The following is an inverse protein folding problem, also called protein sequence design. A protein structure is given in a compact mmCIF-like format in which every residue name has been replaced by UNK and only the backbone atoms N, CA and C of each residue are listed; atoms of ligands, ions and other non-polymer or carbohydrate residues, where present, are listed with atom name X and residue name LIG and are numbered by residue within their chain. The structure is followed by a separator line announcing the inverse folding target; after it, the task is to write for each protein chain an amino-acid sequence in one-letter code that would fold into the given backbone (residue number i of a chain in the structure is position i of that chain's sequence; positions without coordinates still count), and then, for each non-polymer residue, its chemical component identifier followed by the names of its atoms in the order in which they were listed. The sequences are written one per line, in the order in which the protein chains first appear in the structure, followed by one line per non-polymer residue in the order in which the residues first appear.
data_IF_638611586454
#
_entry.id   IF_638611586454
#
_cell.length_a   1.000
_cell.length_b   1.000
_cell.length_c   1.000
_cell.angle_alpha   90.00
_cell.angle_beta   90.00
_cell.angle_gamma   90.00
#
_symmetry.space_group_name_H-M   'P 1'
#
loop_
_entity.id
_entity.type
_entity.pdbx_description
1 polymer ?
#
# COMPACT_ATOMS: atom_id res chain seq x y z
N UNK A 1 -19.80 13.25 9.92
CA UNK A 1 -19.29 14.30 8.58
C UNK A 1 -20.36 14.33 7.52
N UNK A 2 -20.34 13.34 6.15
CA UNK A 2 -21.07 13.90 5.60
C UNK A 2 -22.67 13.68 5.21
N UNK A 3 -22.78 13.00 6.17
CA UNK A 3 -24.51 13.55 6.49
C UNK A 3 -24.50 14.97 7.02
N UNK A 4 -24.40 15.34 8.24
CA UNK A 4 -24.06 16.81 8.88
C UNK A 4 -23.85 17.72 6.88
N UNK A 5 -23.03 17.50 6.25
CA UNK A 5 -22.65 18.22 5.01
C UNK A 5 -23.80 17.96 4.09
N UNK A 6 -25.05 17.26 4.45
CA UNK A 6 -26.56 16.88 3.55
C UNK A 6 -26.02 15.63 2.21
N UNK A 7 -24.81 15.01 2.55
CA UNK A 7 -24.68 13.76 1.75
C UNK A 7 -25.42 12.47 1.92
N UNK A 8 -26.21 12.09 1.30
CA UNK A 8 -26.64 10.60 1.62
C UNK A 8 -25.12 9.47 1.00
N UNK A 9 -24.97 9.19 1.85
CA UNK A 9 -24.12 7.70 2.49
C UNK A 9 -24.26 6.36 1.94
N UNK A 10 -23.50 5.86 1.11
CA UNK A 10 -24.44 4.37 0.68
C UNK A 10 -23.04 3.64 1.05
N UNK A 11 -23.24 2.55 1.67
CA UNK A 11 -22.26 2.03 2.30
C UNK A 11 -22.07 0.18 1.54
N UNK A 12 -20.89 -0.35 0.40
CA UNK A 12 -21.03 -1.15 -0.14
C UNK A 12 -19.88 -2.35 0.93
N UNK A 13 -20.44 -3.10 1.23
CA UNK A 13 -18.82 -4.01 1.61
C UNK A 13 -19.61 -5.95 1.93
N UNK A 14 -18.88 -6.80 2.06
CA UNK A 14 -19.24 -7.90 1.87
C UNK A 14 -19.31 -8.54 3.66
N UNK A 15 -18.50 -7.77 3.76
CA UNK A 15 -18.14 -8.46 5.35
C UNK A 15 -18.67 -7.87 6.43
N UNK A 16 -20.14 -8.83 7.48
CA UNK A 16 -21.26 -8.49 8.23
C UNK A 16 -20.48 -7.69 9.64
N UNK A 17 -19.41 -8.24 9.96
CA UNK A 17 -18.59 -7.93 11.05
C UNK A 17 -18.10 -6.64 11.10
N UNK A 18 -18.12 -5.74 10.65
CA UNK A 18 -17.15 -4.71 10.58
C UNK A 18 -18.21 -3.07 10.77
N UNK A 19 -17.65 -2.37 11.79
CA UNK A 19 -18.45 -1.02 11.86
C UNK A 19 -19.21 -0.66 11.00
N UNK A 20 -18.35 -0.65 9.76
CA UNK A 20 -19.21 0.18 8.77
C UNK A 20 -20.18 -0.26 7.70
N UNK A 21 -20.48 -1.73 8.27
CA UNK A 21 -21.88 -2.62 7.97
C UNK A 21 -22.72 -2.42 9.36
N UNK A 22 -22.45 -1.59 10.26
CA UNK A 22 -24.02 -1.53 11.08
C UNK A 22 -24.85 -0.50 10.37
N UNK A 23 -26.08 -1.21 11.05
CA UNK A 23 -27.34 -0.29 10.55
C UNK A 23 -27.34 0.89 10.33
N UNK A 24 -26.91 1.64 11.18
CA UNK A 24 -26.93 3.20 11.45
C UNK A 24 -25.79 4.02 11.16
N UNK A 25 -24.76 3.14 10.68
CA UNK A 25 -23.11 3.68 9.68
C UNK A 25 -23.28 4.42 8.50
N UNK A 26 -24.61 4.08 7.82
CA UNK A 26 -24.74 4.47 6.57
C UNK A 26 -25.89 4.53 6.15
N UNK A 27 -26.79 5.56 5.00
CA UNK A 27 -27.70 5.78 4.82
C UNK A 27 -28.47 4.71 4.16
N UNK A 28 -27.32 3.64 3.27
CA UNK A 28 -28.01 2.74 2.83
C UNK A 28 -26.89 1.58 2.42
N UNK A 29 -27.34 0.20 3.04
CA UNK A 29 -26.27 -0.90 3.13
C UNK A 29 -26.37 -1.75 1.87
N UNK A 30 -25.42 -2.28 1.24
CA UNK A 30 -25.63 -3.01 0.31
C UNK A 30 -24.27 -4.14 0.83
N UNK A 31 -25.02 -5.38 0.86
CA UNK A 31 -23.90 -6.52 1.01
C UNK A 31 -23.70 -7.40 0.11
N UNK A 32 -22.96 -6.54 -0.51
CA UNK A 32 -22.44 -7.31 -1.99
C UNK A 32 -20.38 -7.93 -2.06
N UNK A 33 -20.12 -8.55 -2.73
CA UNK A 33 -18.55 -8.53 -3.03
C UNK A 33 -18.61 -7.39 -3.76
N UNK A 34 -17.49 -7.86 -3.13
CA UNK A 34 -16.21 -5.88 -4.13
C UNK A 34 -16.13 -6.30 -5.20
N UNK A 35 -17.17 -6.43 -6.28
CA UNK A 35 -16.18 -6.88 -7.47
C UNK A 35 -16.94 -5.87 -8.65
N UNK A 36 -16.26 -5.42 -9.99
CA UNK A 36 -16.49 -4.42 -10.74
C UNK A 36 -18.41 -4.15 -11.08
N UNK A 37 -18.49 -5.42 -11.24
CA UNK A 37 -19.82 -6.04 -11.72
C UNK A 37 -20.87 -5.60 -10.83
N UNK A 38 -20.67 -5.94 -9.53
CA UNK A 38 -21.13 -5.57 -8.23
C UNK A 38 -21.27 -3.98 -8.26
N UNK A 39 -20.46 -3.43 -8.08
CA UNK A 39 -20.18 -2.07 -7.93
C UNK A 39 -20.53 -1.47 -8.88
N UNK A 40 -20.54 -1.85 -10.17
CA UNK A 40 -21.36 -1.09 -11.41
C UNK A 40 -22.64 -0.93 -11.30
N UNK A 41 -23.56 -2.12 -10.68
CA UNK A 41 -24.50 -2.18 -11.06
C UNK A 41 -25.56 -1.59 -9.76
N UNK A 42 -24.50 -1.11 -7.95
CA UNK A 42 -24.95 -0.66 -7.14
C UNK A 42 -24.33 1.36 -7.72
N UNK A 43 -24.07 1.65 -8.29
CA UNK A 43 -23.58 2.60 -9.22
C UNK A 43 -24.85 3.11 -9.59
N UNK A 44 -25.03 2.14 -11.04
CA UNK A 44 -26.20 2.51 -12.06
C UNK A 44 -27.65 2.47 -11.41
N UNK A 45 -27.57 1.79 -10.55
CA UNK A 45 -29.26 2.37 -9.36
C UNK A 45 -29.32 3.13 -8.71
N UNK A 46 -28.32 3.63 -8.03
CA UNK A 46 -28.07 4.87 -6.91
C UNK A 46 -27.47 5.96 -7.46
N UNK A 47 -27.08 5.98 -8.47
CA UNK A 47 -26.26 7.14 -9.05
C UNK A 47 -25.88 8.09 -8.26
N UNK A 48 -24.67 7.56 -7.70
CA UNK A 48 -24.24 8.80 -6.38
C UNK A 48 -22.96 9.28 -7.21
N UNK A 49 -23.01 10.54 -6.38
CA UNK A 49 -21.71 11.82 -6.87
C UNK A 49 -20.39 11.27 -7.29
N UNK A 50 -20.42 10.27 -6.64
CA UNK A 50 -18.53 9.16 -7.14
C UNK A 50 -18.82 8.49 -5.87
N UNK A 51 -17.76 7.80 -5.89
CA UNK A 51 -17.42 6.69 -5.15
C UNK A 51 -15.95 6.83 -4.38
N UNK A 52 -15.25 6.42 -3.03
CA UNK A 52 -15.08 6.43 -2.36
C UNK A 52 -13.59 5.18 -2.33
N UNK A 53 -12.83 4.89 -2.58
CA UNK A 53 -12.52 3.36 -2.84
C UNK A 53 -10.80 3.72 -1.74
N UNK A 54 -10.96 4.43 -0.86
CA UNK A 54 -9.64 4.54 -0.27
C UNK A 54 -10.14 3.70 1.47
N UNK A 55 -10.88 3.46 1.40
CA UNK A 55 -11.66 2.90 2.81
C UNK A 55 -11.78 1.94 2.69
N UNK A 56 -11.23 0.78 3.28
CA UNK A 56 -11.39 -0.83 3.38
C UNK A 56 -10.12 -1.55 2.51
N UNK A 57 -9.02 -1.09 2.59
CA UNK A 57 -8.06 -2.02 2.44
C UNK A 57 -7.75 -2.19 0.79
N UNK A 58 -6.78 -2.93 0.39
CA UNK A 58 -6.53 -3.23 -0.68
C UNK A 58 -7.73 -3.20 -1.82
N UNK A 59 -8.52 -4.03 -1.41
CA UNK A 59 -10.00 -4.29 -2.21
C UNK A 59 -10.41 -3.61 -3.36
N UNK A 60 -10.76 -2.44 -2.39
CA UNK A 60 -11.49 -1.43 -2.81
C UNK A 60 -10.87 -0.66 -3.79
N UNK A 61 -9.56 -0.46 -3.65
CA UNK A 61 -8.45 0.28 -4.19
C UNK A 61 -7.86 -0.54 -5.62
N UNK A 62 -7.99 -1.69 -5.81
CA UNK A 62 -7.90 -2.22 -7.31
C UNK A 62 -8.85 -2.06 -7.87
N UNK A 63 -10.21 -1.42 -7.51
CA UNK A 63 -11.19 -1.48 -8.90
C UNK A 63 -11.09 -0.13 -9.33
N UNK A 64 -10.29 0.55 -8.74
CA UNK A 64 -10.20 2.55 -8.80
C UNK A 64 -10.47 2.57 -10.70
N UNK A 65 -9.04 2.05 -11.07
CA UNK A 65 -9.14 2.20 -12.32
C UNK A 65 -10.08 1.43 -13.32
N UNK A 66 -10.61 0.63 -13.04
CA UNK A 66 -12.12 -0.06 -13.60
C UNK A 66 -13.11 0.69 -13.62
N UNK A 67 -12.84 1.43 -12.84
CA UNK A 67 -14.32 2.33 -11.83
C UNK A 67 -14.28 3.38 -12.87
N UNK A 68 -12.99 4.14 -12.92
CA UNK A 68 -12.99 5.33 -13.76
C UNK A 68 -13.30 5.14 -15.00
N UNK A 69 -12.56 3.74 -15.52
CA UNK A 69 -12.59 3.82 -17.18
C UNK A 69 -14.26 3.17 -17.77
N UNK A 70 -15.02 2.68 -16.52
CA UNK A 70 -16.33 2.71 -16.49
C UNK A 70 -17.20 4.32 -16.52
N UNK A 71 -16.40 5.31 -16.21
CA UNK A 71 -17.41 6.18 -16.10
C UNK A 71 -17.85 6.73 -15.25
N UNK A 72 -17.37 5.71 -13.78
CA UNK A 72 -17.38 6.11 -12.13
C UNK A 72 -16.74 6.81 -11.52
N UNK A 73 -16.88 8.51 -11.46
CA UNK A 73 -16.39 9.45 -10.70
C UNK A 73 -15.72 8.45 -9.69
N UNK A 74 -14.34 8.34 -9.31
CA UNK A 74 -13.20 8.70 -8.09
C UNK A 74 -13.05 10.14 -7.24
N UNK A 75 -13.75 10.05 -6.12
CA UNK A 75 -13.93 10.69 -4.68
C UNK A 75 -12.54 10.47 -4.02
N UNK A 76 -11.54 11.06 -3.88
CA UNK A 76 -10.25 11.42 -3.06
C UNK A 76 -9.00 11.38 -4.07
N UNK A 77 -8.16 10.35 -3.80
CA UNK A 77 -7.00 10.30 -4.33
C UNK A 77 -7.27 9.67 -6.02
N UNK A 78 -6.44 10.44 -6.87
CA UNK A 78 -6.90 9.84 -8.49
C UNK A 78 -6.31 8.79 -8.48
N UNK A 79 -7.13 7.33 -9.38
CA UNK A 79 -6.97 6.14 -9.88
C UNK A 79 -5.60 6.36 -9.99
N UNK A 80 -4.96 7.21 -11.16
CA UNK A 80 -3.30 7.26 -11.36
C UNK A 80 -2.61 7.35 -10.41
N UNK A 81 -2.71 8.06 -9.21
CA UNK A 81 -2.10 8.28 -8.02
C UNK A 81 -1.98 7.52 -7.17
N UNK A 82 -2.98 6.68 -6.82
CA UNK A 82 -3.17 5.32 -6.13
C UNK A 82 -2.17 4.02 -7.18
N UNK A 83 -2.76 4.38 -8.16
CA UNK A 83 -1.38 3.09 -8.95
C UNK A 83 -0.07 4.03 -8.65
N UNK A 84 0.07 4.56 -9.08
CA UNK A 84 1.73 5.16 -8.91
C UNK A 84 2.12 4.90 -7.71
N UNK A 85 1.43 4.71 -6.38
CA UNK A 85 1.70 4.10 -5.13
C UNK A 85 2.04 2.70 -4.65
N UNK A 86 1.23 2.24 -5.86
CA UNK A 86 1.44 0.64 -5.96
C UNK A 86 2.45 0.21 -6.59
N UNK A 87 2.46 0.93 -7.82
CA UNK A 87 3.35 0.53 -8.88
C UNK A 87 4.84 0.80 -8.51
N UNK A 88 5.89 -0.61 -8.30
CA UNK A 88 7.31 -0.17 -7.03
C UNK A 88 7.68 1.11 -8.36
N UNK A 89 7.93 0.13 -9.94
CA UNK A 89 8.75 1.11 -10.93
C UNK A 89 8.58 2.38 -10.42
N UNK A 90 7.20 3.12 -10.98
CA UNK A 90 6.63 4.56 -10.78
C UNK A 90 6.93 5.17 -8.95
N UNK A 91 6.46 4.33 -8.33
CA UNK A 91 6.84 4.79 -6.95
C UNK A 91 8.73 4.98 -6.34
N UNK A 92 9.56 3.90 -6.45
CA UNK A 92 10.38 4.35 -6.69
C UNK A 92 10.94 5.70 -7.51
N UNK A 93 10.61 5.81 -8.88
CA UNK A 93 11.07 6.96 -9.80
C UNK A 93 10.84 8.14 -8.81
N UNK A 94 9.28 7.98 -8.45
CA UNK A 94 9.35 9.00 -7.09
C UNK A 94 9.41 9.30 -6.49
N UNK A 95 9.79 7.87 -5.25
CA UNK A 95 11.00 8.27 -4.24
C UNK A 95 12.52 8.78 -4.24
N UNK A 96 13.28 8.52 -5.52
CA UNK A 96 14.05 9.14 -6.25
C UNK A 96 14.61 10.47 -6.66
N UNK A 97 12.93 10.91 -7.47
CA UNK A 97 12.79 12.25 -7.69
C UNK A 97 12.76 13.28 -6.10
N UNK A 98 12.13 12.55 -5.55
CA UNK A 98 12.13 13.94 -3.86
C UNK A 98 13.24 13.31 -3.39
N UNK A 99 14.62 12.74 -3.50
CA UNK A 99 15.83 12.65 -2.58
C UNK A 99 15.26 11.60 -1.10
N UNK A 100 14.57 11.08 -1.72
CA UNK A 100 14.03 10.05 0.05
C UNK A 100 14.83 9.10 -0.40
N UNK A 101 15.55 7.91 0.54
CA UNK A 101 16.25 6.93 0.94
C UNK A 101 15.77 5.70 1.25
N UNK A 102 15.55 4.53 0.25
CA UNK A 102 15.14 3.68 0.30
C UNK A 102 15.93 2.43 0.04
N UNK A 103 15.69 1.42 0.85
CA UNK A 103 16.52 -0.04 0.45
C UNK A 103 17.33 -0.26 -0.71
N UNK A 104 18.30 -0.33 -0.92
CA UNK A 104 18.80 -1.05 -2.37
C UNK A 104 17.87 -2.02 -2.83
N UNK A 105 17.15 -1.96 -4.16
CA UNK A 105 16.16 -3.00 -4.75
C UNK A 105 16.71 -2.67 -6.27
N UNK A 106 16.53 -4.42 -6.33
CA UNK A 106 16.71 -4.15 -8.16
C UNK A 106 15.68 -5.24 -8.59
N UNK A 107 15.28 -5.77 -9.77
CA UNK A 107 14.56 -5.85 -10.22
C UNK A 107 14.90 -7.14 -11.71
N UNK A 108 14.64 -8.52 -11.53
CA UNK A 108 15.76 -9.38 -11.74
C UNK A 108 14.29 -10.94 -12.57
N UNK A 109 15.04 -11.06 -14.28
CA UNK A 109 14.11 -11.91 -15.04
C UNK A 109 14.45 -13.47 -15.49
N UNK A 110 15.43 -13.31 -14.88
CA UNK A 110 16.48 -14.57 -15.33
C UNK A 110 17.65 -14.80 -14.14
N UNK A 111 17.86 -16.12 -13.94
CA UNK A 111 18.59 -16.03 -12.84
C UNK A 111 20.24 -16.16 -12.46
N UNK A 112 21.01 -15.79 -13.66
CA UNK A 112 22.32 -15.05 -13.69
C UNK A 112 22.29 -13.67 -13.36
N UNK A 113 21.15 -12.61 -14.15
CA UNK A 113 20.56 -11.68 -13.94
C UNK A 113 20.82 -11.29 -12.24
N UNK A 114 19.39 -12.12 -11.44
CA UNK A 114 19.53 -12.36 -10.34
C UNK A 114 20.73 -12.19 -9.48
N UNK A 115 21.67 -13.33 -9.62
CA UNK A 115 22.67 -13.45 -8.98
C UNK A 115 23.69 -11.97 -9.23
N UNK A 116 24.15 -11.50 -10.39
CA UNK A 116 24.53 -10.43 -10.48
C UNK A 116 24.43 -8.79 -9.85
N UNK A 117 23.08 -9.23 -9.85
CA UNK A 117 22.53 -8.08 -8.76
C UNK A 117 22.37 -7.86 -7.79
N UNK A 118 22.35 -8.98 -7.25
CA UNK A 118 22.48 -9.52 -5.85
C UNK A 118 23.96 -9.20 -5.07
N UNK A 119 24.79 -9.49 -6.27
CA UNK A 119 26.12 -9.04 -5.66
C UNK A 119 26.46 -7.36 -5.61
N UNK A 120 25.85 -6.79 -6.52
CA UNK A 120 25.30 -5.07 -6.62
C UNK A 120 25.21 -4.65 -5.42
N UNK A 121 23.95 -5.21 -4.64
CA UNK A 121 23.47 -5.33 -3.72
C UNK A 121 23.26 -5.57 -2.19
N UNK A 122 24.38 -6.76 -2.09
CA UNK A 122 24.75 -7.25 -0.78
C UNK A 122 23.60 -8.18 -0.32
N UNK A 123 23.69 -9.50 0.53
CA UNK A 123 23.20 -10.54 1.15
C UNK A 123 23.06 -9.53 2.82
N UNK A 124 21.76 -10.16 3.20
CA UNK A 124 20.89 -10.74 2.84
C UNK A 124 19.91 -9.71 2.41
N UNK A 125 19.33 -10.51 1.51
CA UNK A 125 18.21 -10.13 0.43
C UNK A 125 16.49 -10.19 0.48
N UNK A 126 15.63 -9.55 0.80
CA UNK A 126 14.63 -10.32 0.45
C UNK A 126 14.08 -10.11 -0.75
N UNK A 127 13.34 -11.72 -1.36
CA UNK A 127 13.41 -11.76 -2.73
C UNK A 127 11.73 -12.24 -2.68
N UNK A 128 11.28 -11.67 -3.62
CA UNK A 128 9.48 -12.02 -3.92
C UNK A 128 9.46 -11.95 -5.30
N UNK A 129 8.30 -12.77 -5.89
CA UNK A 129 7.81 -12.32 -7.34
C UNK A 129 7.04 -10.46 -7.17
N UNK A 130 6.84 -10.38 -8.57
CA UNK A 130 6.43 -8.71 -8.26
C UNK A 130 5.25 -8.81 -8.66
N UNK A 131 4.60 -9.82 -8.98
CA UNK A 131 2.57 -10.04 -9.14
C UNK A 131 1.99 -10.45 -7.79
N UNK A 132 2.47 -11.86 -7.02
CA UNK A 132 2.10 -12.22 -5.77
C UNK A 132 1.66 -11.17 -4.53
N UNK A 133 0.84 -11.61 -4.27
CA UNK A 133 -0.10 -10.99 -2.96
C UNK A 133 0.19 -11.45 -2.17
N UNK A 134 0.85 -11.04 -0.67
CA UNK A 134 0.43 -11.56 0.41
C UNK A 134 1.59 -12.36 0.99
N UNK A 135 2.44 -12.10 1.29
CA UNK A 135 3.77 -13.18 1.71
C UNK A 135 3.80 -14.10 1.20
N UNK A 136 2.94 -14.98 0.31
CA UNK A 136 3.35 -16.42 -0.15
C UNK A 136 4.68 -15.93 -1.30
N UNK A 137 5.63 -16.80 -1.08
CA UNK A 137 6.92 -16.94 -2.07
C UNK A 137 7.68 -16.12 -1.77
N UNK A 138 7.96 -14.96 -0.64
CA UNK A 138 8.85 -14.43 -0.09
C UNK A 138 9.95 -15.14 0.71
N UNK A 139 10.99 -14.57 0.50
CA UNK A 139 12.00 -15.42 1.72
C UNK A 139 13.13 -14.15 1.65
N UNK A 140 13.89 -14.86 2.59
CA UNK A 140 14.81 -14.44 3.10
C UNK A 140 16.24 -14.85 2.58
N UNK A 141 17.09 -14.47 1.66
CA UNK A 141 18.33 -15.34 0.88
C UNK A 141 19.32 -14.26 1.56
N UNK A 142 20.41 -15.61 2.19
CA UNK A 142 21.46 -14.99 2.95
C UNK A 142 22.48 -15.35 2.25
N UNK A 143 22.67 -16.44 0.93
CA UNK A 143 23.75 -16.33 0.28
C UNK A 143 23.13 -16.53 -1.22
N UNK A 144 24.40 -16.48 -2.51
CA UNK A 144 23.84 -16.80 -3.53
C UNK A 144 23.29 -18.41 -4.31
N UNK A 145 23.50 -19.43 -2.90
CA UNK A 145 23.02 -20.54 -3.30
C UNK A 145 21.42 -20.74 -3.16
N UNK A 146 21.27 -20.04 -1.51
CA UNK A 146 19.66 -19.68 -1.76
C UNK A 146 19.40 -19.03 -2.38
N UNK A 147 19.59 -18.21 -3.43
CA UNK A 147 19.01 -16.71 -4.59
C UNK A 147 18.78 -18.37 -5.85
N UNK A 148 19.93 -18.89 -5.99
CA UNK A 148 19.96 -19.48 -7.20
C UNK A 148 18.35 -21.02 -7.05
N UNK A 149 18.85 -21.21 -5.84
CA UNK A 149 17.01 -22.43 -5.09
C UNK A 149 15.87 -21.43 -5.71
N UNK A 150 15.36 -20.17 -5.08
CA UNK A 150 14.42 -19.50 -5.01
C UNK A 150 14.06 -19.68 -6.54
N UNK A 151 15.19 -18.69 -7.30
CA UNK A 151 14.84 -18.53 -8.73
C UNK A 151 14.48 -19.47 -9.68
N UNK A 152 14.89 -20.74 -9.07
CA UNK A 152 14.65 -22.05 -9.93
C UNK A 152 13.16 -22.47 -9.59
N UNK A 153 12.61 -22.20 -8.36
CA UNK A 153 12.06 -22.48 -7.50
C UNK A 153 10.70 -21.44 -8.00
N UNK A 154 10.65 -20.28 -8.13
CA UNK A 154 9.84 -19.16 -8.30
C UNK A 154 9.47 -19.25 -9.93
N UNK A 155 10.48 -19.22 -10.53
CA UNK A 155 10.71 -19.39 -11.87
C UNK A 155 9.24 -20.24 -12.63
N UNK A 156 9.15 -21.45 -12.29
CA UNK A 156 8.45 -22.67 -12.12
C UNK A 156 6.97 -22.12 -12.07
N UNK A 157 6.63 -21.24 -11.36
CA UNK A 157 5.17 -20.85 -10.58
C UNK A 157 4.60 -19.43 -11.28
N UNK A 158 5.61 -18.83 -11.82
CA UNK A 158 5.21 -17.73 -12.44
C UNK A 158 6.34 -17.29 -13.77
N UNK A 159 5.63 -17.79 -14.50
CA UNK A 159 5.85 -17.39 -16.71
C UNK A 159 6.33 -16.01 -16.22
N UNK A 160 7.35 -15.37 -16.67
CA UNK A 160 7.17 -14.39 -17.18
C UNK A 160 7.65 -12.96 -16.16
N UNK A 161 7.21 -13.44 -14.50
CA UNK A 161 6.95 -12.48 -13.84
C UNK A 161 8.65 -11.82 -13.15
N UNK A 162 8.75 -10.78 -13.10
CA UNK A 162 10.06 -10.19 -12.70
C UNK A 162 10.40 -10.70 -10.72
N UNK A 163 10.88 -11.05 -10.63
CA UNK A 163 11.89 -11.10 -9.09
C UNK A 163 12.18 -9.99 -8.74
N UNK A 164 11.73 -9.38 -7.65
CA UNK A 164 12.50 -8.35 -6.95
C UNK A 164 13.30 -8.64 -5.80
N UNK A 165 14.34 -8.58 -6.04
CA UNK A 165 15.52 -8.11 -4.75
C UNK A 165 15.40 -7.22 -4.34
N UNK A 166 15.54 -7.18 -2.70
CA UNK A 166 15.39 -6.02 -2.13
C UNK A 166 16.48 -6.65 -0.76
N UNK A 167 17.29 -4.54 -0.24
CA UNK A 167 18.15 -5.50 0.64
C UNK A 167 17.52 -5.29 2.07
N UNK A 168 17.69 -6.71 2.80
CA UNK A 168 17.35 -7.15 3.96
C UNK A 168 18.03 -6.27 5.12
N UNK A 169 17.10 -5.63 6.05
CA UNK A 169 17.39 -4.76 7.04
C UNK A 169 16.95 -5.31 8.09
N UNK A 170 18.60 -5.30 8.71
CA UNK A 170 18.69 -6.17 9.98
C UNK A 170 18.55 -5.46 11.34
N UNK A 171 17.51 -5.96 12.33
CA UNK A 171 17.37 -5.07 13.41
C UNK A 171 16.83 -3.57 13.44
N UNK A 172 15.61 -3.59 12.02
CA UNK A 172 15.18 -1.90 11.75
C UNK A 172 13.55 -2.12 12.80
N UNK A 173 13.69 -1.13 12.77
CA UNK A 173 12.60 -0.65 13.60
C UNK A 173 11.43 0.00 12.92
N UNK A 174 10.31 -0.77 12.82
CA UNK A 174 8.84 -0.62 12.09
C UNK A 174 8.06 0.10 12.63
N UNK A 175 7.99 1.43 11.03
CA UNK A 175 7.10 2.72 11.99
C UNK A 175 6.09 3.13 10.70
N UNK A 176 4.64 3.34 11.21
CA UNK A 176 4.04 3.72 10.70
C UNK A 176 3.51 4.59 10.58
N UNK A 177 3.10 5.78 9.62
CA UNK A 177 2.90 7.41 9.60
C UNK A 177 1.83 7.54 9.34
N UNK A 178 0.28 7.77 9.76
CA UNK A 178 -0.78 8.01 9.09
C UNK A 178 -0.56 9.83 8.99
N UNK A 179 -1.16 9.95 7.71
CA UNK A 179 -1.18 11.07 7.20
C UNK A 179 -2.53 11.37 6.69
N UNK A 180 -3.55 12.69 6.39
CA UNK A 180 -4.51 13.47 5.93
C UNK A 180 -4.23 14.72 5.13
N UNK A 181 -4.60 14.65 4.22
CA UNK A 181 -4.88 15.65 2.95
C UNK A 181 -6.32 15.88 2.56
N UNK A 182 -5.90 17.24 2.16
CA UNK A 182 -7.10 17.62 1.27
C UNK A 182 -6.63 17.98 -0.43
N UNK A 183 -5.62 17.81 -0.56
CA UNK A 183 -4.71 18.06 -2.06
C UNK A 183 -3.30 19.22 -1.61
N UNK A 184 -3.69 20.26 -0.55
CA UNK A 184 -3.00 21.32 -0.49
C UNK A 184 -2.03 20.94 0.95
N UNK A 185 -2.91 21.16 2.17
CA UNK A 185 -2.46 20.91 2.90
C UNK A 185 -2.09 19.30 3.50
N UNK A 186 -1.18 19.31 4.18
CA UNK A 186 -1.08 17.37 4.98
C UNK A 186 -0.55 17.34 6.58
N UNK A 187 -1.40 17.05 7.15
CA UNK A 187 -1.84 16.61 8.15
C UNK A 187 -1.34 15.19 8.82
N UNK A 188 -0.19 15.36 9.32
CA UNK A 188 0.03 14.05 10.42
C UNK A 188 -0.68 13.78 11.40
N UNK A 189 -1.45 12.67 10.91
CA UNK A 189 -2.39 12.22 12.08
C UNK A 189 -1.80 11.53 13.40
N UNK A 190 -0.67 10.73 13.04
CA UNK A 190 0.26 9.67 14.06
C UNK A 190 1.81 9.58 13.44
N UNK A 191 2.56 9.24 14.12
CA UNK A 191 3.57 8.36 13.83
C UNK A 191 3.73 6.86 14.82
N UNK A 192 3.70 5.59 14.72
CA UNK A 192 3.91 4.85 15.80
C UNK A 192 4.65 3.63 15.31
N UNK A 193 5.27 3.38 16.48
CA UNK A 193 6.20 2.33 16.26
C UNK A 193 5.72 1.44 16.40
N UNK A 194 6.56 0.25 15.83
CA UNK A 194 5.88 -1.34 16.06
C UNK A 194 6.62 -1.82 17.46
N UNK A 195 6.18 -2.79 17.96
CA UNK A 195 6.59 -2.98 19.26
C UNK A 195 6.97 -4.43 18.54
N UNK A 196 6.67 -5.45 18.12
CA UNK A 196 7.14 -6.43 16.79
C UNK A 196 8.29 -5.86 16.17
N UNK A 197 9.04 -6.96 16.42
CA UNK A 197 10.31 -7.05 15.34
C UNK A 197 9.77 -6.69 13.92
N UNK A 198 10.44 -5.99 12.88
CA UNK A 198 10.27 -5.64 11.29
C UNK A 198 9.89 -6.81 10.71
N UNK A 199 9.08 -7.02 9.75
CA UNK A 199 8.42 -8.18 8.91
C UNK A 199 7.13 -8.89 10.00
N UNK A 200 6.96 -8.41 11.04
CA UNK A 200 5.69 -9.14 11.42
C UNK A 200 4.57 -8.18 10.90
N UNK A 201 3.41 -9.20 10.21
CA UNK A 201 2.49 -8.18 9.54
C UNK A 201 1.57 -7.09 10.50
N UNK A 202 1.69 -5.83 10.14
CA UNK A 202 1.19 -4.96 10.81
C UNK A 202 -0.42 -5.17 11.56
N UNK A 203 -1.20 -5.82 11.05
CA UNK A 203 -2.32 -6.47 12.00
C UNK A 203 -2.24 -7.08 12.82
N UNK A 204 -0.98 -8.09 13.05
CA UNK A 204 -0.75 -8.51 13.91
C UNK A 204 0.44 -7.73 15.18
N UNK A 205 0.47 -7.15 14.78
CA UNK A 205 1.71 -5.89 15.30
C UNK A 205 0.81 -4.82 16.85
N UNK A 206 1.54 -4.91 17.88
CA UNK A 206 1.20 -3.63 18.61
C UNK A 206 1.93 -2.50 18.32
N UNK A 207 1.50 -1.42 18.37
CA UNK A 207 2.10 0.00 18.27
C UNK A 207 1.45 0.73 19.63
N UNK A 208 2.95 1.75 19.50
CA UNK A 208 3.28 2.57 20.36
C UNK A 208 2.99 4.03 19.91
N UNK A 209 1.96 4.52 20.37
CA UNK A 209 1.55 6.10 19.82
C UNK A 209 1.57 6.79 21.35
N UNK A 210 2.31 8.05 21.40
CA UNK A 210 3.71 8.59 20.57
C UNK A 210 4.72 7.53 20.52
N UNK A 211 5.72 7.40 19.66
CA UNK A 211 7.22 6.30 19.73
C UNK A 211 7.76 6.29 20.47
N UNK A 212 8.19 5.09 21.15
CA UNK A 212 8.63 5.19 22.67
C UNK A 212 9.98 5.07 22.44
N UNK A 213 11.09 4.46 21.57
CA UNK A 213 12.46 4.78 21.41
C UNK A 213 12.69 5.39 20.00
N UNK A 214 12.18 6.07 19.30
CA UNK A 214 12.33 6.82 18.23
C UNK A 214 12.49 8.51 18.60
N UNK A 215 14.24 8.68 18.35
CA UNK A 215 14.19 10.51 18.32
C UNK A 215 13.62 11.39 18.29
N UNK A 216 13.09 12.76 18.91
CA UNK A 216 12.58 13.86 17.81
C UNK A 216 12.72 13.95 16.20
N UNK A 217 14.35 14.38 16.37
CA UNK A 217 14.55 14.61 14.67
C UNK A 217 14.08 12.98 13.96
N UNK A 218 14.12 11.96 14.47
CA UNK A 218 13.87 10.92 13.39
C UNK A 218 12.58 11.20 13.11
N UNK A 219 11.47 11.49 14.23
CA UNK A 219 9.99 11.35 14.55
C UNK A 219 9.95 12.82 13.29
N UNK A 220 10.58 13.77 13.46
CA UNK A 220 10.54 14.96 12.36
C UNK A 220 11.06 14.63 10.90
N UNK A 221 11.64 14.31 10.72
CA UNK A 221 12.09 13.80 9.45
C UNK A 221 11.36 12.28 8.85
N UNK A 222 10.87 11.57 9.37
CA UNK A 222 9.21 10.26 9.47
C UNK A 222 7.86 11.86 8.52
N UNK A 223 8.03 12.27 9.58
CA UNK A 223 6.50 13.72 9.23
C UNK A 223 7.22 14.39 8.01
N UNK A 224 8.36 14.88 7.56
CA UNK A 224 8.22 15.36 6.50
C UNK A 224 8.86 15.00 5.24
N UNK A 225 9.20 14.06 5.11
CA UNK A 225 8.87 12.67 4.10
C UNK A 225 7.74 12.23 3.75
N UNK A 226 6.98 11.87 4.73
CA UNK A 226 5.35 11.84 4.32
C UNK A 226 4.82 12.93 4.02
N UNK A 227 4.88 14.25 4.42
CA UNK A 227 4.14 15.29 3.87
C UNK A 227 4.75 15.50 2.63
N UNK A 228 6.14 14.87 1.73
CA UNK A 228 6.33 15.34 0.39
C UNK A 228 5.84 14.32 -0.29
N UNK A 229 6.09 12.82 0.14
CA UNK A 229 5.10 11.86 -0.57
C UNK A 229 3.81 12.05 -0.60
N UNK A 230 2.73 12.29 0.28
CA UNK A 230 1.96 13.19 0.12
C UNK A 230 1.39 13.83 -1.31
N UNK A 231 2.16 15.12 -1.54
CA UNK A 231 1.74 16.10 -1.81
C UNK A 231 2.41 15.67 -3.45
N UNK A 232 3.27 14.82 -3.51
CA UNK A 232 3.80 14.23 -4.75
C UNK A 232 3.31 12.92 -5.45
N UNK A 233 2.27 12.65 -4.48
CA UNK A 233 1.34 11.51 -4.94
C UNK A 233 -0.08 12.71 -5.27
N UNK A 234 -0.01 13.79 -5.00
CA UNK A 234 -1.50 14.15 -5.09
C UNK A 234 -2.51 14.02 -4.06
N UNK A 235 -2.37 13.38 -2.63
CA UNK A 235 -3.29 12.71 -1.79
C UNK A 235 -4.17 13.80 -1.51
N UNK A 236 -5.79 13.18 -1.69
CA UNK A 236 -6.55 13.83 -1.15
C UNK A 236 -7.60 12.44 -0.31
N UNK A 237 -7.40 12.96 1.28
CA UNK A 237 -8.37 11.63 1.60
C UNK A 237 -6.98 11.44 2.41
N UNK A 238 -6.98 9.96 2.89
CA UNK A 238 -5.99 9.13 3.58
C UNK A 238 -4.93 8.39 3.36
N UNK A 239 -3.50 8.90 3.83
CA UNK A 239 -2.37 7.98 3.93
C UNK A 239 -1.45 7.38 4.93
N UNK A 240 -1.22 6.11 4.81
CA UNK A 240 -0.85 5.57 5.25
C UNK A 240 0.72 5.62 4.72
N UNK A 241 1.79 5.18 5.53
CA UNK A 241 3.30 5.28 4.77
C UNK A 241 3.90 4.16 6.02
N UNK A 242 3.98 3.18 5.94
CA UNK A 242 5.07 2.29 6.18
C UNK A 242 6.96 2.35 5.82
#
# INVERSE_FOLDING_TARGET
AMREDGYETIMANCNPETVSTDYDTSDRLYFEPLTLEDVLEIVHIEKPVGVIVQYGGQTPLKLARDLEANGVPIIGTSPDMIDAAEDRERFQKLLQGLGLKQPPNRTARAEDEALRLADEIGYPLVVRPSYVLGGRAMEIVHDPRDLERYMREAVKVSNDSPVLLDRFLNDAVEVDVDALSDGSEVIIGGVMEHIEQAGVHSGDSACSLPPYSLSKEVQDELRRQTKLMAKALNVCGLMNVQ
#
